data_IF_840375949276
#
_entry.id   IF_840375949276
#
_cell.length_a   1.000
_cell.length_b   1.000
_cell.length_c   1.000
_cell.angle_alpha   90.00
_cell.angle_beta   90.00
_cell.angle_gamma   90.00
#
_symmetry.space_group_name_H-M   'P 1'
#
loop_
_entity.id
_entity.type
_entity.pdbx_description
1 polymer ?
#
# COMPACT_ATOMS: atom_id res chain seq x y z
N UNK A 1 19.72 12.23 12.01
CA UNK A 1 19.33 12.89 11.05
C UNK A 1 18.29 13.36 12.14
N UNK A 2 18.34 15.21 11.65
CA UNK A 2 17.20 15.63 12.79
C UNK A 2 15.43 15.60 12.20
N UNK A 3 14.75 15.34 12.82
CA UNK A 3 13.01 14.96 12.22
C UNK A 3 12.51 16.55 12.60
N UNK A 4 11.66 16.61 11.60
CA UNK A 4 10.97 17.93 11.60
C UNK A 4 10.10 18.00 12.84
N UNK A 5 9.33 19.32 13.13
CA UNK A 5 8.27 19.13 14.10
C UNK A 5 6.98 18.07 13.56
N UNK A 6 6.48 18.46 12.19
CA UNK A 6 5.43 17.73 11.87
C UNK A 6 5.99 16.11 11.60
N UNK A 7 7.04 15.71 11.51
CA UNK A 7 7.24 14.29 11.14
C UNK A 7 7.23 13.70 12.95
N UNK A 8 7.73 14.26 13.75
CA UNK A 8 7.63 14.02 15.57
C UNK A 8 6.10 13.73 15.41
N UNK A 9 5.33 14.95 15.44
CA UNK A 9 4.06 14.25 15.34
C UNK A 9 3.10 13.74 15.08
N UNK A 10 3.36 13.42 13.70
CA UNK A 10 2.93 12.17 12.66
C UNK A 10 3.63 10.51 13.39
N UNK A 11 4.99 10.84 13.58
CA UNK A 11 5.45 9.47 14.37
C UNK A 11 4.53 9.44 15.76
N UNK A 12 4.39 10.32 16.58
CA UNK A 12 3.91 10.12 17.91
C UNK A 12 2.36 9.72 17.83
N UNK A 13 1.64 10.24 16.60
CA UNK A 13 0.19 9.76 16.42
C UNK A 13 -0.04 8.21 15.72
N UNK A 14 0.88 7.88 15.00
CA UNK A 14 1.10 6.67 14.49
C UNK A 14 1.43 6.02 15.98
N UNK A 15 2.54 6.51 16.89
CA UNK A 15 2.99 5.22 17.90
C UNK A 15 1.74 5.42 18.70
N UNK A 16 1.00 5.82 18.95
CA UNK A 16 0.04 6.20 19.38
C UNK A 16 -1.29 4.91 19.37
N UNK A 17 -1.43 5.18 18.13
CA UNK A 17 -2.12 4.35 17.33
C UNK A 17 -2.09 2.57 17.06
N UNK A 18 -0.67 2.72 17.47
CA UNK A 18 0.13 1.30 17.80
C UNK A 18 0.09 0.50 18.87
N UNK A 19 0.56 1.55 19.89
CA UNK A 19 0.17 1.07 21.17
C UNK A 19 -1.28 0.85 21.99
N UNK A 20 -2.18 1.33 21.08
CA UNK A 20 -3.47 1.15 21.84
C UNK A 20 -4.47 0.46 20.99
N UNK A 21 -3.84 0.19 19.88
CA UNK A 21 -5.14 -0.16 18.61
C UNK A 21 -4.14 -1.80 17.94
N UNK A 22 -3.16 -1.08 17.35
CA UNK A 22 -2.31 -2.86 16.28
C UNK A 22 -1.70 -3.28 18.01
N UNK A 23 -1.18 -3.26 18.44
CA UNK A 23 -0.40 -4.14 19.66
C UNK A 23 -1.44 -5.07 20.54
N UNK A 24 -2.61 -4.60 20.90
CA UNK A 24 -3.79 -5.40 21.37
C UNK A 24 -4.75 -6.10 21.19
N UNK A 25 -4.54 -5.52 19.60
CA UNK A 25 -5.70 -6.55 18.32
C UNK A 25 -4.71 -7.74 18.04
N UNK A 26 -2.98 -7.65 17.94
CA UNK A 26 -2.21 -8.89 17.77
C UNK A 26 -2.09 -9.88 18.90
N UNK A 27 -2.20 -9.16 20.02
CA UNK A 27 -1.92 -9.87 21.52
C UNK A 27 -3.52 -10.81 21.34
N UNK A 28 -4.37 -10.42 20.75
CA UNK A 28 -5.70 -10.64 21.38
C UNK A 28 -5.95 -12.38 20.41
N UNK A 29 -5.66 -11.95 19.18
CA UNK A 29 -5.89 -13.22 18.25
C UNK A 29 -4.50 -12.67 16.80
N UNK A 30 -3.51 -13.01 17.16
CA UNK A 30 -2.45 -13.00 15.96
C UNK A 30 -2.63 -13.84 15.08
N UNK A 31 -3.38 -15.77 15.20
CA UNK A 31 -3.50 -16.26 14.89
C UNK A 31 -4.57 -15.84 13.19
N UNK A 32 -5.40 -14.59 13.49
CA UNK A 32 -6.31 -14.25 12.51
C UNK A 32 -5.92 -13.58 10.86
N UNK A 33 -4.54 -13.11 10.37
CA UNK A 33 -3.46 -13.64 9.81
C UNK A 33 -3.58 -14.84 8.82
N UNK A 34 -3.64 -16.12 9.88
CA UNK A 34 -3.11 -17.00 8.87
C UNK A 34 -4.66 -17.94 8.54
N UNK A 35 -5.45 -17.11 8.67
CA UNK A 35 -7.10 -18.06 8.03
C UNK A 35 -7.28 -17.85 6.69
N UNK A 36 -7.70 -19.44 6.31
CA UNK A 36 -7.56 -19.12 5.20
C UNK A 36 -8.61 -18.17 3.93
N UNK A 37 -9.60 -17.85 4.28
CA UNK A 37 -10.76 -17.04 3.80
C UNK A 37 -9.71 -15.56 4.37
N UNK A 38 -9.53 -14.94 2.72
CA UNK A 38 -9.01 -13.69 2.94
C UNK A 38 -9.49 -12.17 3.86
N UNK A 39 -10.92 -12.22 3.66
CA UNK A 39 -12.08 -11.78 4.65
C UNK A 39 -11.38 -11.27 5.81
N UNK A 40 -11.41 -12.50 6.16
CA UNK A 40 -11.22 -12.78 7.80
C UNK A 40 -9.85 -12.30 8.46
N UNK A 41 -9.00 -12.27 7.51
CA UNK A 41 -7.48 -11.80 8.16
C UNK A 41 -7.57 -10.94 8.80
N UNK A 42 -7.68 -9.39 8.08
CA UNK A 42 -7.62 -7.95 8.69
C UNK A 42 -8.49 -7.53 9.04
N UNK A 43 -9.02 -6.78 10.18
CA UNK A 43 -10.00 -6.38 11.08
C UNK A 43 -10.23 -5.10 10.40
N UNK A 44 -11.97 -4.78 10.24
CA UNK A 44 -12.21 -3.22 9.24
C UNK A 44 -11.54 -2.34 9.94
N UNK A 45 -11.59 -2.58 11.51
CA UNK A 45 -11.30 -1.80 12.54
C UNK A 45 -9.72 -0.89 12.49
N UNK A 46 -9.10 -2.16 12.01
CA UNK A 46 -7.78 -1.70 11.49
C UNK A 46 -7.02 -0.71 10.41
N UNK A 47 -8.02 -0.64 9.24
CA UNK A 47 -7.90 0.07 7.95
C UNK A 47 -8.62 1.92 8.84
N UNK A 48 -9.39 1.21 9.38
CA UNK A 48 -10.54 2.34 10.14
C UNK A 48 -9.73 3.30 10.95
N UNK A 49 -8.75 3.03 11.55
CA UNK A 49 -7.79 3.66 12.41
C UNK A 49 -6.64 4.38 12.22
N UNK A 50 -6.42 3.22 11.23
CA UNK A 50 -5.00 4.09 9.84
C UNK A 50 -5.47 5.21 9.05
N UNK A 51 -6.97 5.12 8.98
CA UNK A 51 -7.68 6.39 8.34
C UNK A 51 -7.74 7.42 9.08
N UNK A 52 -8.21 7.03 10.32
CA UNK A 52 -8.36 8.59 11.68
C UNK A 52 -7.08 8.96 11.56
N UNK A 53 -5.87 8.02 11.61
CA UNK A 53 -4.39 8.79 12.14
C UNK A 53 -4.00 9.39 10.52
N UNK A 54 -4.95 9.22 9.34
CA UNK A 54 -3.86 9.93 8.65
C UNK A 54 -2.85 8.90 7.34
N UNK A 55 -2.79 7.62 8.19
CA UNK A 55 -1.28 6.93 7.75
C UNK A 55 -1.67 6.38 6.50
N UNK A 56 -3.26 5.88 6.13
CA UNK A 56 -3.31 5.05 5.58
C UNK A 56 -3.44 5.68 3.84
N UNK A 57 -3.05 7.29 3.34
CA UNK A 57 -3.54 7.89 2.07
C UNK A 57 -2.12 8.46 2.45
N UNK A 58 -1.25 8.34 3.11
CA UNK A 58 -0.03 9.50 3.14
C UNK A 58 0.48 9.52 1.64
N UNK A 59 0.15 9.22 0.46
CA UNK A 59 0.95 9.19 -0.53
C UNK A 59 -0.17 9.78 -1.27
N UNK A 60 -1.23 10.32 -1.18
CA UNK A 60 -2.31 10.42 -2.05
C UNK A 60 -2.72 12.10 -1.49
N UNK A 61 -2.90 12.79 -3.43
CA UNK A 61 -2.27 14.11 -3.47
C UNK A 61 -3.38 14.87 -2.20
N UNK A 62 -3.17 15.95 -1.64
CA UNK A 62 -4.48 16.68 -1.22
C UNK A 62 -5.40 17.36 -1.96
N UNK A 63 -4.77 17.43 -3.26
CA UNK A 63 -6.24 17.43 -4.59
C UNK A 63 -7.25 16.66 -4.38
N UNK A 64 -7.01 15.52 -4.06
CA UNK A 64 -7.81 14.18 -3.75
C UNK A 64 -8.32 13.54 -2.23
N UNK A 65 -8.35 14.72 -0.99
CA UNK A 65 -8.59 14.40 0.29
C UNK A 65 -7.14 13.31 1.05
N UNK A 66 -6.44 13.82 0.03
CA UNK A 66 -4.82 13.09 0.76
C UNK A 66 -3.94 14.22 1.50
N UNK A 67 -2.90 13.46 1.86
CA UNK A 67 -1.66 14.61 3.14
C UNK A 67 -0.77 15.19 2.52
N UNK A 68 -0.82 16.44 1.97
CA UNK A 68 0.37 16.87 1.32
C UNK A 68 1.88 16.69 2.55
N UNK A 69 2.82 16.39 2.00
CA UNK A 69 4.37 15.92 2.18
C UNK A 69 5.22 17.03 1.85
N UNK A 70 6.08 17.47 2.46
CA UNK A 70 7.21 18.18 2.41
C UNK A 70 8.42 16.95 1.29
N UNK A 71 8.45 17.49 -0.28
CA UNK A 71 8.94 16.54 -1.13
C UNK A 71 10.06 16.18 -0.63
N UNK A 72 10.68 16.92 -0.25
CA UNK A 72 12.63 16.89 -0.03
C UNK A 72 12.61 15.90 1.27
N UNK A 73 11.40 15.73 2.03
CA UNK A 73 11.78 14.54 2.96
C UNK A 73 10.11 13.85 3.35
N UNK A 74 9.67 13.80 2.10
CA UNK A 74 8.25 12.86 2.06
C UNK A 74 8.92 11.29 2.49
N UNK A 75 10.22 10.87 1.40
CA UNK A 75 10.79 9.67 1.31
C UNK A 75 11.00 9.03 3.08
N UNK A 76 11.55 10.19 3.86
CA UNK A 76 12.06 10.14 5.58
C UNK A 76 10.58 9.67 6.10
N UNK A 77 9.49 10.90 5.66
CA UNK A 77 8.47 10.45 6.88
C UNK A 77 7.80 9.76 5.93
N UNK A 78 7.68 8.52 4.92
CA UNK A 78 7.35 7.27 4.76
C UNK A 78 7.56 6.15 5.79
N UNK A 79 9.22 6.14 5.77
CA UNK A 79 10.20 5.37 6.08
C UNK A 79 9.90 5.68 7.85
N UNK A 80 9.95 6.42 8.81
CA UNK A 80 9.62 6.67 9.79
C UNK A 80 8.65 6.27 10.24
N UNK A 81 7.08 6.80 9.32
CA UNK A 81 6.05 5.95 9.66
C UNK A 81 5.71 4.56 9.87
N UNK A 82 6.24 4.41 8.45
CA UNK A 82 6.36 2.12 8.21
C UNK A 82 7.23 1.61 9.57
N UNK A 83 8.18 2.32 9.78
CA UNK A 83 9.34 1.60 10.93
C UNK A 83 8.35 1.73 12.47
N UNK A 84 7.42 3.12 12.54
CA UNK A 84 6.59 2.83 13.48
C UNK A 84 5.31 1.69 13.78
N UNK A 85 4.95 1.89 12.67
CA UNK A 85 3.68 0.31 12.18
C UNK A 85 4.51 -0.80 12.69
N UNK A 86 5.17 -0.94 11.78
CA UNK A 86 6.45 -2.09 11.77
C UNK A 86 6.99 -2.73 13.14
N UNK A 87 6.71 -1.81 14.30
CA UNK A 87 6.98 -2.44 15.63
C UNK A 87 6.04 -2.93 16.17
N UNK A 88 4.70 -2.65 15.79
CA UNK A 88 3.53 -3.00 16.14
C UNK A 88 3.50 -4.31 15.51
N UNK A 89 3.06 -4.32 13.78
CA UNK A 89 2.87 -5.33 13.00
C UNK A 89 3.68 -5.18 11.93
N UNK A 90 4.48 -5.75 11.00
CA UNK A 90 5.06 -6.12 9.72
C UNK A 90 3.81 -6.00 9.19
N UNK A 91 3.18 -7.16 9.10
CA UNK A 91 1.99 -7.63 7.99
C UNK A 91 1.00 -6.39 7.41
N UNK A 92 1.11 -5.32 8.50
CA UNK A 92 0.24 -4.32 8.21
C UNK A 92 0.91 -3.31 7.88
N UNK A 93 2.35 -3.00 8.22
CA UNK A 93 2.90 -2.45 7.47
C UNK A 93 3.50 -2.32 5.96
N UNK A 94 3.80 -3.65 5.80
CA UNK A 94 4.05 -3.67 4.36
C UNK A 94 2.26 -3.66 3.45
N UNK A 95 1.21 -3.72 4.47
CA UNK A 95 -0.20 -3.70 3.41
C UNK A 95 -0.16 -2.10 3.00
N UNK A 96 -0.02 -1.02 4.32
CA UNK A 96 -0.01 0.14 4.34
C UNK A 96 1.57 0.96 3.13
N UNK A 97 2.96 0.91 2.75
CA UNK A 97 3.50 0.80 2.51
C UNK A 97 3.21 0.43 0.88
N UNK A 98 2.62 -1.03 0.58
CA UNK A 98 1.87 -1.12 -0.90
C UNK A 98 0.97 0.22 -1.48
N UNK A 99 0.01 0.19 -0.46
CA UNK A 99 -0.83 1.63 -0.99
C UNK A 99 -0.59 2.77 -0.92
N UNK A 100 0.55 2.96 -0.19
CA UNK A 100 1.37 4.27 -0.82
C UNK A 100 2.26 4.35 -1.88
N UNK A 101 2.96 2.94 -1.98
CA UNK A 101 3.99 2.48 -3.20
C UNK A 101 3.25 3.27 -4.47
N UNK A 102 2.24 2.35 -4.70
CA UNK A 102 0.56 2.41 -5.69
C UNK A 102 0.26 3.70 -5.81
N UNK A 103 -0.10 4.50 -4.97
CA UNK A 103 -0.52 5.84 -4.69
C UNK A 103 0.59 7.02 -5.59
N UNK A 104 1.69 6.64 -4.98
CA UNK A 104 3.11 7.67 -5.85
C UNK A 104 3.10 7.15 -7.00
N UNK A 105 3.11 5.76 -7.74
CA UNK A 105 3.15 5.69 -9.16
C UNK A 105 1.98 5.66 -9.60
N UNK A 106 0.64 6.31 -9.64
CA UNK A 106 -0.42 6.54 -9.98
C UNK A 106 -0.04 8.09 -9.87
N UNK A 107 0.01 9.08 -9.24
CA UNK A 107 0.29 10.34 -9.18
C UNK A 107 1.38 10.49 -10.42
N UNK A 108 2.09 10.16 -10.63
CA UNK A 108 3.50 10.30 -11.11
C UNK A 108 3.20 9.88 -12.96
N UNK A 109 2.83 8.50 -12.87
CA UNK A 109 2.38 8.12 -14.07
C UNK A 109 1.01 7.74 -14.84
N UNK A 110 -0.05 8.35 -13.99
CA UNK A 110 -1.28 8.01 -14.49
C UNK A 110 -2.30 9.12 -15.20
N UNK A 111 -2.54 8.53 -16.36
CA UNK A 111 -3.58 10.64 -16.88
C UNK A 111 -4.57 10.61 -15.91
N UNK A 112 -4.41 11.78 -15.82
CA UNK A 112 -5.59 12.38 -14.86
C UNK A 112 -6.90 12.20 -14.42
N UNK A 113 -7.53 11.55 -15.27
CA UNK A 113 -8.47 10.71 -15.22
C UNK A 113 -8.66 9.20 -14.49
N UNK A 114 -7.79 8.55 -14.17
CA UNK A 114 -7.52 7.47 -13.69
C UNK A 114 -6.75 7.97 -12.35
N UNK A 115 -6.06 8.70 -12.19
CA UNK A 115 -5.71 9.50 -10.54
C UNK A 115 -7.33 10.24 -9.99
N UNK A 116 -8.24 11.14 -10.79
CA UNK A 116 -9.41 10.95 -10.07
C UNK A 116 -10.17 10.05 -9.46
N UNK A 117 -10.38 8.64 -10.22
CA UNK A 117 -11.13 7.76 -10.29
C UNK A 117 -10.57 6.73 -8.91
N UNK A 118 -9.11 6.69 -9.40
CA UNK A 118 -8.74 5.80 -8.17
C UNK A 118 -8.19 6.20 -6.68
N UNK A 119 -8.10 7.57 -6.72
CA UNK A 119 -7.86 7.94 -5.55
C UNK A 119 -8.93 8.22 -4.67
N UNK A 120 -10.46 8.70 -5.85
CA UNK A 120 -11.35 9.17 -5.22
C UNK A 120 -12.15 7.56 -4.62
N UNK A 121 -12.04 6.29 -5.25
CA UNK A 121 -12.11 5.21 -4.83
C UNK A 121 -11.52 4.88 -3.53
N UNK A 122 -10.08 5.30 -3.26
CA UNK A 122 -9.32 5.21 -2.30
C UNK A 122 -9.73 5.80 -1.00
N UNK A 123 -9.89 6.97 -1.28
CA UNK A 123 -10.10 8.11 0.19
C UNK A 123 -11.85 7.75 0.43
N UNK A 124 -12.72 7.58 -0.57
CA UNK A 124 -14.07 7.27 -0.56
C UNK A 124 -14.36 6.11 0.51
N UNK A 125 -13.51 5.15 0.83
CA UNK A 125 -13.39 3.54 1.03
C UNK A 125 -12.00 3.57 2.22
N UNK A 126 -12.67 3.66 3.47
CA UNK A 126 -11.81 3.36 4.52
C UNK A 126 -10.86 1.53 4.25
N UNK A 127 -11.76 0.62 3.64
CA UNK A 127 -11.40 -0.91 3.19
C UNK A 127 -10.60 -0.51 2.10
N UNK A 128 -10.61 0.37 1.08
CA UNK A 128 -10.11 -0.37 -0.41
C UNK A 128 -8.62 0.14 -0.14
N UNK A 129 -8.25 -0.87 -0.53
CA UNK A 129 -6.69 -0.78 -0.66
C UNK A 129 -6.46 -1.08 -2.14
N UNK A 130 -5.08 -0.42 -2.49
CA UNK A 130 -4.27 -1.01 -3.69
C UNK A 130 -3.10 -1.74 -3.57
N UNK A 131 -2.46 -2.67 -4.86
CA UNK A 131 -2.03 -3.59 -4.87
C UNK A 131 -1.08 -3.72 -6.23
N UNK A 132 -0.15 -4.14 -6.19
CA UNK A 132 1.30 -4.42 -6.99
C UNK A 132 1.62 -5.39 -7.31
N UNK A 133 0.47 -6.06 -8.50
CA UNK A 133 0.49 -7.37 -8.75
C UNK A 133 1.13 -8.33 -9.76
N UNK A 134 2.90 -8.02 -9.13
CA UNK A 134 3.66 -8.48 -10.28
C UNK A 134 3.84 -9.80 -10.59
N UNK A 135 4.42 -10.38 -9.26
CA UNK A 135 5.22 -11.52 -8.57
C UNK A 135 4.52 -12.93 -9.38
N UNK A 136 5.22 -13.50 -10.16
CA UNK A 136 4.30 -15.07 -10.43
C UNK A 136 4.75 -16.27 -10.11
N UNK A 137 4.06 -17.53 -10.11
CA UNK A 137 4.37 -18.61 -9.67
C UNK A 137 5.84 -18.51 -9.98
N UNK A 138 6.40 -18.38 -11.20
CA UNK A 138 7.82 -18.73 -11.51
C UNK A 138 8.72 -17.59 -10.80
N UNK A 139 8.17 -16.61 -10.27
CA UNK A 139 9.06 -15.59 -9.64
C UNK A 139 9.01 -14.32 -11.03
N UNK A 140 9.85 -13.52 -10.07
CA UNK A 140 9.63 -12.07 -10.95
C UNK A 140 10.92 -11.16 -11.16
N UNK A 141 11.91 -12.04 -10.22
CA UNK A 141 13.08 -11.17 -10.08
C UNK A 141 13.81 -11.11 -11.60
N UNK A 142 13.70 -11.68 -12.35
CA UNK A 142 15.18 -11.52 -13.47
C UNK A 142 13.99 -10.49 -14.65
N UNK A 143 12.36 -10.51 -14.24
CA UNK A 143 11.47 -9.44 -15.11
C UNK A 143 12.36 -8.39 -15.53
N UNK A 144 13.54 -8.10 -15.93
CA UNK A 144 14.42 -6.79 -16.39
C UNK A 144 15.22 -7.20 -17.10
N UNK A 145 15.81 -8.39 -17.26
CA UNK A 145 16.98 -9.30 -18.04
C UNK A 145 16.76 -8.58 -19.31
N UNK A 146 17.44 -7.87 -20.42
CA UNK A 146 17.59 -7.43 -21.22
C UNK A 146 16.76 -8.49 -22.69
N UNK A 147 16.67 -8.27 -23.54
CA UNK A 147 15.34 -8.29 -24.61
C UNK A 147 15.60 -10.51 -25.21
N UNK A 148 16.65 -10.53 -24.63
CA UNK A 148 17.62 -11.88 -25.45
C UNK A 148 17.20 -13.11 -24.43
N UNK A 149 16.40 -12.91 -23.12
CA UNK A 149 15.62 -14.39 -22.08
C UNK A 149 14.75 -14.57 -22.63
N UNK A 150 13.68 -15.07 -23.37
CA UNK A 150 12.66 -15.20 -23.14
C UNK A 150 11.73 -15.90 -21.35
N UNK A 151 12.75 -17.23 -21.17
CA UNK A 151 13.02 -17.36 -19.86
C UNK A 151 11.93 -16.46 -18.80
N UNK A 152 12.96 -14.95 -18.88
CA UNK A 152 12.42 -14.22 -18.25
C UNK A 152 11.91 -13.20 -18.12
N UNK A 153 10.30 -13.67 -19.34
CA UNK A 153 9.37 -13.09 -19.66
C UNK A 153 8.52 -13.33 -18.52
N UNK A 154 7.31 -12.36 -18.37
CA UNK A 154 6.30 -12.68 -17.49
C UNK A 154 5.79 -13.62 -18.08
N UNK A 155 4.61 -14.24 -17.53
CA UNK A 155 3.82 -15.54 -17.80
C UNK A 155 2.32 -14.39 -18.07
N UNK A 156 2.22 -13.54 -17.83
CA UNK A 156 0.21 -12.81 -17.85
C UNK A 156 0.86 -12.13 -18.93
N UNK A 157 -0.32 -12.57 -19.96
CA UNK A 157 -0.29 -11.81 -20.79
C UNK A 157 -1.73 -10.70 -20.52
N UNK A 158 -1.67 -9.83 -21.56
CA UNK A 158 -2.82 -8.62 -21.82
C UNK A 158 -3.13 -8.52 -23.24
N UNK A 159 -4.04 -8.65 -24.19
CA UNK A 159 -4.38 -8.78 -25.34
C UNK A 159 -5.18 -7.88 -25.26
N UNK A 160 -4.99 -6.67 -26.24
CA UNK A 160 -6.83 -6.14 -26.38
C UNK A 160 -8.31 -6.89 -27.22
N UNK A 161 -8.76 -7.04 -26.91
CA UNK A 161 -10.34 -7.66 -27.93
C UNK A 161 -11.69 -7.04 -27.81
N UNK A 162 -11.98 -6.35 -29.02
CA UNK A 162 -13.52 -5.73 -28.76
C UNK A 162 -13.29 -4.88 -27.88
N UNK A 163 -12.46 -3.44 -27.40
CA UNK A 163 -12.07 -2.31 -27.36
C UNK A 163 -11.80 -2.94 -25.65
N UNK A 164 -11.66 -3.55 -25.27
CA UNK A 164 -11.36 -4.17 -23.72
C UNK A 164 -9.82 -5.10 -23.53
N UNK A 165 -8.69 -5.31 -22.83
CA UNK A 165 -8.01 -5.70 -21.92
C UNK A 165 -8.54 -7.03 -21.71
N UNK A 166 -8.12 -8.17 -22.01
CA UNK A 166 -8.44 -9.56 -21.71
C UNK A 166 -7.32 -10.29 -20.77
N UNK A 167 -6.85 -9.94 -19.83
CA UNK A 167 -5.41 -10.69 -18.69
C UNK A 167 -5.65 -12.20 -19.00
N UNK A 168 -4.98 -12.77 -19.31
CA UNK A 168 -4.84 -14.30 -18.84
C UNK A 168 -3.30 -14.54 -18.21
N UNK A 169 -2.92 -14.80 -16.89
CA UNK A 169 -2.02 -15.30 -16.08
C UNK A 169 -2.33 -15.88 -14.68
N UNK A 170 -1.45 -16.07 -13.80
CA UNK A 170 -1.51 -15.90 -12.62
C UNK A 170 -0.67 -15.72 -11.92
N UNK A 171 -1.04 -14.70 -10.79
CA UNK A 171 0.02 -13.81 -9.64
C UNK A 171 -0.16 -14.76 -8.73
N UNK A 172 0.99 -14.42 -7.86
CA UNK A 172 1.37 -15.22 -6.57
C UNK A 172 2.06 -14.52 -5.12
N UNK A 173 1.43 -14.56 -4.34
CA UNK A 173 1.74 -14.09 -2.76
C UNK A 173 0.93 -12.78 -2.71
#
# INVERSE_FOLDING_TARGET
>A
MQLSEDQRLMRQSCRQFVNDIIIPFIRKDWRREWRMTPEDRLPPEILAGAEEVGIRTLAVPEEFGGLELDKASEVQTFAIIAEEIARGDSGLADKLVQNWKVSVLLRHLAPRALQEKWFKRLVDDPQFLLAHCLTEPRGASDRWLPYNVPEAAMQTRAVKKNGEWVINGRKQF
#
